data_IF_661790409498
#
_entry.id   IF_661790409498
#
_cell.length_a   1.000
_cell.length_b   1.000
_cell.length_c   1.000
_cell.angle_alpha   90.00
_cell.angle_beta   90.00
_cell.angle_gamma   90.00
#
_symmetry.space_group_name_H-M   'P 1'
#
loop_
_entity.id
_entity.type
_entity.pdbx_description
1 polymer ?
#
# COMPACT_ATOMS: atom_id res chain seq x y z
N UNK A 1 -9.26 -17.74 -8.72
CA UNK A 1 -9.01 -15.78 -7.43
C UNK A 1 -7.94 -14.82 -8.21
N UNK A 2 -8.66 -13.92 -8.33
CA UNK A 2 -7.81 -13.02 -9.32
C UNK A 2 -6.34 -12.03 -8.11
N UNK A 3 -5.39 -11.68 -8.62
CA UNK A 3 -4.53 -11.21 -7.70
C UNK A 3 -5.26 -9.47 -7.68
N UNK A 4 -5.17 -9.00 -6.38
CA UNK A 4 -5.83 -7.97 -5.86
C UNK A 4 -4.70 -6.62 -6.74
N UNK A 5 -5.38 -6.08 -6.96
CA UNK A 5 -4.81 -4.58 -8.00
C UNK A 5 -3.99 -3.69 -6.78
N UNK A 6 -3.05 -3.32 -7.04
CA UNK A 6 -2.30 -2.73 -6.55
C UNK A 6 -2.98 -0.76 -6.58
N UNK A 7 -3.27 -0.61 -5.29
CA UNK A 7 -3.62 1.00 -5.11
C UNK A 7 -3.05 1.68 -5.45
N UNK A 8 -3.59 2.38 -6.78
CA UNK A 8 -2.97 3.83 -7.18
C UNK A 8 -2.26 4.66 -6.28
N UNK A 9 -2.54 4.93 -5.27
CA UNK A 9 -2.11 5.35 -3.80
C UNK A 9 -0.64 4.86 -3.36
N UNK A 10 -0.23 3.54 -3.78
CA UNK A 10 1.14 2.76 -3.28
C UNK A 10 2.07 3.32 -4.01
N UNK A 11 3.10 3.52 -3.24
CA UNK A 11 4.62 4.57 -3.86
C UNK A 11 5.84 3.47 -3.40
N UNK A 12 5.73 2.64 -2.17
CA UNK A 12 6.44 1.46 -2.45
C UNK A 12 6.72 0.70 -3.39
N UNK A 13 7.90 0.31 -3.74
CA UNK A 13 8.46 -0.79 -4.94
C UNK A 13 7.57 -0.29 -5.96
N UNK A 14 7.18 0.72 -6.54
CA UNK A 14 6.59 1.44 -7.79
C UNK A 14 7.51 2.28 -8.55
N UNK A 15 7.50 2.45 -9.91
CA UNK A 15 8.41 3.52 -10.74
C UNK A 15 6.83 5.11 -10.43
N UNK A 16 7.23 5.70 -9.21
CA UNK A 16 6.43 6.78 -9.10
C UNK A 16 6.77 7.58 -8.15
N UNK A 17 6.66 9.08 -8.26
CA UNK A 17 6.68 9.97 -7.21
C UNK A 17 7.18 9.15 -6.02
N UNK A 18 7.92 9.51 -4.45
CA UNK A 18 8.16 8.71 -3.93
C UNK A 18 6.67 8.68 -2.52
N UNK A 19 7.21 8.45 -1.57
CA UNK A 19 5.84 8.43 -0.24
C UNK A 19 5.47 10.63 -0.30
N UNK A 20 6.34 11.58 -0.84
CA UNK A 20 5.72 12.86 -0.76
C UNK A 20 4.65 13.29 -1.02
N UNK A 21 4.02 12.65 -1.98
CA UNK A 21 2.83 12.57 -2.31
C UNK A 21 1.38 11.99 -1.54
N UNK A 22 1.72 11.23 -1.01
CA UNK A 22 0.92 10.72 0.15
C UNK A 22 1.22 11.27 1.36
N UNK A 23 2.21 12.27 2.00
CA UNK A 23 2.61 12.69 2.67
C UNK A 23 1.66 14.24 2.83
N UNK A 24 2.04 14.83 1.47
CA UNK A 24 1.03 15.72 0.95
C UNK A 24 -0.23 15.47 1.12
N UNK A 25 -0.96 14.19 0.24
CA UNK A 25 -2.62 14.36 0.63
C UNK A 25 -2.81 14.40 2.01
N UNK A 26 -2.04 13.25 2.81
CA UNK A 26 -2.61 13.28 4.38
C UNK A 26 -2.31 14.73 4.91
N UNK A 27 -1.63 15.83 5.11
CA UNK A 27 -1.52 17.17 5.43
C UNK A 27 -2.86 17.94 4.79
N UNK A 28 -3.25 17.83 3.40
CA UNK A 28 -4.41 18.58 2.90
C UNK A 28 -5.84 18.07 3.80
N UNK A 29 -5.50 16.28 3.68
CA UNK A 29 -7.40 15.80 4.60
C UNK A 29 -6.86 16.75 5.71
N UNK A 30 -5.71 16.80 6.72
CA UNK A 30 -5.86 17.23 8.52
C UNK A 30 -6.25 18.82 7.98
N UNK A 31 -5.27 19.52 7.36
CA UNK A 31 -5.68 20.90 7.08
C UNK A 31 -7.16 21.33 7.32
N UNK A 32 -7.80 20.44 6.09
CA UNK A 32 -9.36 20.69 5.83
C UNK A 32 -10.45 20.24 7.08
N UNK A 33 -10.13 19.18 7.47
CA UNK A 33 -10.77 18.94 8.72
C UNK A 33 -10.35 19.91 9.96
N UNK A 34 -9.43 20.52 10.25
CA UNK A 34 -8.90 21.69 11.53
C UNK A 34 -9.75 23.11 10.78
N UNK A 35 -10.00 23.36 9.32
CA UNK A 35 -10.74 24.66 8.65
C UNK A 35 -12.23 24.52 8.73
N UNK A 36 -12.64 23.09 8.30
CA UNK A 36 -14.06 22.67 9.15
C UNK A 36 -14.46 22.53 10.29
N UNK A 37 -13.54 22.48 11.35
CA UNK A 37 -13.73 22.23 12.80
C UNK A 37 -14.74 20.65 12.79
N UNK A 38 -14.20 20.12 12.09
CA UNK A 38 -14.36 18.40 11.65
C UNK A 38 -13.78 17.33 12.55
N UNK A 39 -14.35 16.28 13.39
CA UNK A 39 -13.44 15.42 13.67
C UNK A 39 -12.50 14.40 12.75
N UNK A 40 -11.42 13.69 12.78
CA UNK A 40 -10.86 13.15 11.74
C UNK A 40 -9.51 12.04 12.28
N UNK A 41 -10.30 11.13 12.81
CA UNK A 41 -8.73 9.45 13.04
C UNK A 41 -8.58 9.10 12.31
N UNK A 42 -7.07 9.09 12.38
CA UNK A 42 -5.48 8.75 11.29
C UNK A 42 -5.33 7.55 12.26
N UNK A 43 -5.38 6.30 11.67
CA UNK A 43 -4.29 5.25 11.96
C UNK A 43 -3.32 5.03 11.21
N UNK A 44 -2.31 4.48 11.84
CA UNK A 44 -1.15 3.91 11.05
C UNK A 44 -0.43 2.38 11.88
N UNK A 45 -0.71 2.04 10.67
CA UNK A 45 -0.18 0.11 10.38
C UNK A 45 1.40 -0.06 9.98
N UNK A 46 1.48 -1.13 10.80
CA UNK A 46 2.61 -1.25 10.52
C UNK A 46 2.82 -3.15 10.90
N UNK A 47 3.46 -3.96 9.98
CA UNK A 47 3.56 -5.44 9.83
C UNK A 47 4.82 -5.39 10.33
N UNK A 48 5.39 -5.97 11.63
CA UNK A 48 6.27 -6.34 12.04
C UNK A 48 7.22 -7.68 11.29
N UNK A 49 8.14 -7.35 11.13
CA UNK A 49 9.13 -8.52 9.90
C UNK A 49 8.15 -8.80 8.54
N UNK A 50 7.68 -8.11 8.22
CA UNK A 50 6.80 -8.11 6.58
C UNK A 50 7.87 -9.70 5.49
N UNK A 51 8.92 -8.90 5.21
CA UNK A 51 9.63 -9.77 4.68
C UNK A 51 9.67 -10.93 4.92
N UNK A 52 9.57 -11.42 6.24
CA UNK A 52 10.26 -12.55 7.01
C UNK A 52 9.17 -13.40 7.24
N UNK A 53 7.99 -12.91 7.62
CA UNK A 53 6.29 -13.53 8.05
C UNK A 53 5.62 -13.96 6.21
N UNK A 54 5.50 -13.72 5.42
CA UNK A 54 5.00 -13.85 3.97
C UNK A 54 5.84 -15.28 3.58
N UNK A 55 4.63 -16.45 3.87
CA UNK A 55 5.17 -17.57 3.24
C UNK A 55 4.99 -17.72 1.73
N UNK A 56 6.15 -18.81 1.61
CA UNK A 56 6.36 -18.97 0.01
C UNK A 56 5.23 -19.75 -0.50
N UNK A 57 4.19 -20.06 -0.18
CA UNK A 57 2.98 -20.25 -0.87
C UNK A 57 2.38 -19.09 -1.40
N UNK A 58 2.13 -18.15 -0.42
CA UNK A 58 1.67 -16.94 -0.85
C UNK A 58 2.20 -16.15 -2.02
N UNK A 59 3.41 -16.27 -1.73
CA UNK A 59 4.46 -15.74 -2.98
C UNK A 59 3.88 -16.51 -4.33
N UNK A 60 3.91 -18.00 -4.27
CA UNK A 60 4.04 -18.46 -5.43
C UNK A 60 2.34 -17.94 -6.14
N UNK A 61 1.56 -18.31 -5.11
CA UNK A 61 0.27 -17.71 -5.85
C UNK A 61 0.09 -16.49 -6.20
N UNK A 62 0.68 -15.31 -5.76
CA UNK A 62 0.45 -14.24 -6.19
C UNK A 62 1.26 -13.86 -7.28
N UNK A 63 2.37 -14.65 -7.87
CA UNK A 63 2.94 -14.63 -8.82
C UNK A 63 1.95 -16.06 -10.06
N UNK A 64 1.79 -16.66 -9.57
CA UNK A 64 0.65 -17.15 -10.50
C UNK A 64 -0.21 -16.37 -11.01
N UNK A 65 -1.18 -15.75 -10.22
CA UNK A 65 -2.42 -14.69 -10.55
C UNK A 65 -1.92 -13.31 -11.60
N UNK A 66 -0.42 -13.11 -11.28
CA UNK A 66 -0.14 -11.96 -11.58
C UNK A 66 0.65 -12.47 -13.38
N UNK A 67 0.58 -13.37 -13.55
CA UNK A 67 0.59 -14.45 -14.96
C UNK A 67 2.29 -14.35 -14.85
N UNK A 68 3.28 -14.35 -14.10
CA UNK A 68 4.24 -14.89 -14.16
C UNK A 68 4.57 -16.03 -14.05
N UNK A 69 5.60 -16.85 -15.40
CA UNK A 69 5.67 -18.02 -15.45
C UNK A 69 5.86 -19.21 -14.29
N UNK A 70 5.63 -19.78 -14.53
CA UNK A 70 5.71 -21.15 -13.07
C UNK A 70 7.35 -21.80 -13.06
N UNK A 71 7.89 -21.50 -13.66
CA UNK A 71 9.55 -21.96 -14.44
C UNK A 71 10.38 -21.34 -13.57
N UNK A 72 10.24 -20.18 -12.36
CA UNK A 72 11.13 -19.03 -12.05
C UNK A 72 11.61 -20.23 -11.06
#
# INVERSE_FOLDING_TARGET
SKACPLNPRQRGFIRAAGCSENVKLLQSILRLAKKEHRPLGVVFVDIAKAFDTVSHQHILHALQQRGVDPHI
#
